data_IF_106164319365
#
_entry.id   IF_106164319365
#
_cell.length_a   1.000
_cell.length_b   1.000
_cell.length_c   1.000
_cell.angle_alpha   90.00
_cell.angle_beta   90.00
_cell.angle_gamma   90.00
#
_symmetry.space_group_name_H-M   'P 1'
#
loop_
_entity.id
_entity.type
_entity.pdbx_description
1 polymer ?
#
# COMPACT_ATOMS: atom_id res chain seq x y z
N UNK A 1 -23.03 -31.05 75.61
CA UNK A 1 -21.73 -30.28 75.93
C UNK A 1 -22.30 -29.42 74.61
N UNK A 2 -22.04 -27.47 75.24
CA UNK A 2 -22.59 -26.28 74.51
C UNK A 2 -21.26 -25.85 75.13
N UNK A 3 -20.49 -24.80 74.18
CA UNK A 3 -19.45 -24.63 74.65
C UNK A 3 -19.62 -22.94 74.13
N UNK A 4 -19.59 -21.87 74.82
CA UNK A 4 -20.24 -20.22 74.42
C UNK A 4 -18.65 -20.04 73.89
N UNK A 5 -18.70 -18.90 72.72
CA UNK A 5 -17.76 -18.44 72.00
C UNK A 5 -17.93 -16.91 72.70
N UNK A 6 -17.14 -16.14 72.97
CA UNK A 6 -17.19 -14.58 73.41
C UNK A 6 -16.73 -13.77 72.35
N UNK A 7 -17.27 -12.18 72.59
CA UNK A 7 -17.27 -11.04 71.17
C UNK A 7 -16.01 -10.43 72.17
N UNK A 8 -15.43 -10.10 70.88
CA UNK A 8 -14.67 -8.64 71.22
C UNK A 8 -15.14 -7.54 70.61
N UNK A 9 -14.58 -6.70 71.36
CA UNK A 9 -15.03 -5.05 70.91
C UNK A 9 -13.52 -4.37 70.75
N UNK A 10 -13.45 -4.15 69.80
CA UNK A 10 -12.56 -2.96 68.95
C UNK A 10 -12.59 -2.05 69.52
N UNK A 11 -11.35 -0.94 69.63
CA UNK A 11 -11.05 0.02 70.30
C UNK A 11 -10.26 0.86 69.55
N UNK A 12 -11.87 2.03 69.55
CA UNK A 12 -11.33 3.54 68.50
C UNK A 12 -10.02 4.38 69.30
N UNK A 13 -8.61 4.42 68.42
CA UNK A 13 -7.35 5.31 68.54
C UNK A 13 -8.29 6.30 68.16
N UNK A 14 -8.23 7.65 68.67
CA UNK A 14 -7.76 9.10 68.22
C UNK A 14 -6.29 9.44 68.05
N UNK A 15 -5.38 9.87 66.72
CA UNK A 15 -4.42 10.63 66.74
C UNK A 15 -4.42 11.88 66.87
N UNK A 16 -3.94 12.74 67.52
CA UNK A 16 -3.73 14.07 67.68
C UNK A 16 -2.43 14.39 67.00
N UNK A 17 -2.83 15.55 66.22
CA UNK A 17 -1.07 16.48 65.45
C UNK A 17 -0.24 17.15 66.28
N UNK A 18 0.61 17.11 65.82
CA UNK A 18 2.01 18.53 66.17
C UNK A 18 1.97 19.14 64.85
N UNK A 19 2.52 20.62 65.44
CA UNK A 19 2.20 21.46 64.82
C UNK A 19 3.89 21.88 64.65
N UNK A 20 4.06 22.54 63.35
CA UNK A 20 5.33 23.06 63.18
C UNK A 20 7.25 22.84 63.00
N UNK A 21 7.61 22.68 62.51
CA UNK A 21 8.50 23.77 62.20
C UNK A 21 8.79 24.10 60.48
N UNK A 22 9.55 25.38 60.44
CA UNK A 22 9.49 26.02 59.41
C UNK A 22 10.88 25.62 57.65
N UNK A 23 10.10 25.77 56.66
CA UNK A 23 11.44 26.62 55.72
C UNK A 23 10.99 27.87 55.37
N UNK A 24 11.85 28.60 54.87
CA UNK A 24 11.94 29.91 53.94
C UNK A 24 12.18 29.99 52.56
N UNK A 25 11.27 30.29 52.19
CA UNK A 25 11.12 30.46 50.98
C UNK A 25 11.93 32.18 50.44
N UNK A 26 13.15 31.51 49.48
CA UNK A 26 14.01 32.60 49.10
C UNK A 26 13.59 33.03 48.05
N UNK A 27 13.49 34.12 47.71
CA UNK A 27 13.19 35.25 46.40
C UNK A 27 13.87 34.71 44.73
N UNK A 28 12.89 35.14 43.70
CA UNK A 28 12.94 35.35 42.66
C UNK A 28 13.69 34.24 41.79
N UNK A 29 12.90 34.42 41.16
CA UNK A 29 13.05 34.10 38.86
C UNK A 29 11.41 34.52 38.66
N UNK A 30 11.47 35.20 37.86
CA UNK A 30 10.18 35.75 37.03
C UNK A 30 10.14 34.56 35.90
N UNK A 31 9.13 34.00 35.77
CA UNK A 31 8.41 33.32 34.54
C UNK A 31 7.21 33.36 34.14
N UNK A 32 6.84 34.79 34.67
CA UNK A 32 5.27 35.33 34.09
C UNK A 32 5.46 36.57 33.13
N UNK A 33 5.99 36.07 31.94
CA UNK A 33 6.34 36.97 30.62
C UNK A 33 5.97 36.28 28.84
N UNK A 34 5.69 35.03 29.38
CA UNK A 34 5.50 34.32 27.50
C UNK A 34 4.67 33.21 27.58
N UNK A 35 3.48 34.05 27.64
CA UNK A 35 2.16 33.71 27.34
C UNK A 35 1.01 34.28 26.43
N UNK A 36 1.91 35.24 25.87
CA UNK A 36 1.05 36.32 24.96
C UNK A 36 1.70 36.23 23.40
N UNK A 37 2.60 35.73 23.85
CA UNK A 37 3.06 35.50 22.17
C UNK A 37 3.27 34.22 21.29
N UNK A 38 2.29 33.37 22.30
CA UNK A 38 1.78 31.93 21.16
C UNK A 38 1.13 32.11 20.68
N UNK A 39 -0.23 32.69 21.35
CA UNK A 39 -1.42 33.06 20.44
C UNK A 39 -1.27 34.07 19.36
N UNK A 40 -0.54 34.23 19.17
CA UNK A 40 -0.73 35.15 17.89
C UNK A 40 0.21 34.36 16.78
N UNK A 41 1.35 33.62 16.65
CA UNK A 41 1.88 33.45 15.76
C UNK A 41 0.47 31.82 15.61
N UNK A 42 -0.21 31.45 16.76
CA UNK A 42 -1.30 30.59 15.70
C UNK A 42 -2.42 30.77 15.01
N UNK A 43 -2.80 32.47 15.05
CA UNK A 43 -3.63 33.49 14.61
C UNK A 43 -2.76 33.72 13.52
N UNK A 44 -1.96 33.95 13.08
CA UNK A 44 -1.40 33.68 11.39
C UNK A 44 -1.49 33.23 11.06
N UNK A 45 -1.29 31.45 11.53
CA UNK A 45 -1.44 30.47 10.85
C UNK A 45 -2.91 29.93 10.61
N UNK A 46 -3.74 30.71 11.18
CA UNK A 46 -4.73 30.28 11.04
C UNK A 46 -5.52 31.36 9.69
N UNK A 47 -5.25 32.51 9.57
CA UNK A 47 -5.19 33.76 8.72
C UNK A 47 -4.60 33.20 7.24
N UNK A 48 -3.79 32.53 7.37
CA UNK A 48 -2.76 31.84 6.51
C UNK A 48 -3.68 30.83 5.44
N UNK A 49 -4.01 29.98 6.51
CA UNK A 49 -5.49 28.70 5.64
C UNK A 49 -6.35 29.36 4.89
N UNK A 50 -6.70 30.24 5.95
CA UNK A 50 -7.98 30.44 5.09
C UNK A 50 -7.76 31.25 3.98
N UNK A 51 -6.40 32.31 3.58
CA UNK A 51 -6.14 32.75 2.24
C UNK A 51 -5.76 31.72 1.27
N UNK A 52 -5.27 30.70 1.60
CA UNK A 52 -5.17 29.37 0.69
C UNK A 52 -6.57 29.03 0.19
N UNK A 53 -7.47 29.03 1.44
CA UNK A 53 -8.57 28.17 1.07
C UNK A 53 -9.27 29.09 0.43
N UNK A 54 -9.40 30.24 0.23
CA UNK A 54 -9.84 31.25 -0.54
C UNK A 54 -9.17 31.64 -1.66
N UNK A 55 -8.11 31.24 -2.28
CA UNK A 55 -6.94 31.16 -3.65
C UNK A 55 -7.81 30.03 -4.47
N UNK A 56 -7.74 28.82 -3.63
CA UNK A 56 -8.00 27.20 -4.13
C UNK A 56 -9.83 27.47 -4.90
N UNK A 57 -10.71 28.39 -3.54
CA UNK A 57 -11.81 28.50 -4.23
C UNK A 57 -12.07 28.95 -5.80
N UNK A 58 -11.32 30.17 -5.64
CA UNK A 58 -11.07 31.06 -6.73
C UNK A 58 -10.26 30.08 -8.64
N UNK A 59 -9.74 29.61 -7.87
CA UNK A 59 -8.66 28.38 -8.95
C UNK A 59 -10.42 27.47 -9.22
N UNK A 60 -11.13 26.74 -8.70
CA UNK A 60 -12.12 25.85 -8.84
C UNK A 60 -12.81 26.91 -9.90
N UNK A 61 -13.29 28.08 -9.29
CA UNK A 61 -14.39 28.76 -9.99
C UNK A 61 -14.09 29.45 -11.75
N UNK A 62 -12.44 29.45 -11.77
CA UNK A 62 -12.01 30.18 -12.89
C UNK A 62 -11.57 28.66 -13.83
N UNK A 63 -11.88 27.68 -13.24
CA UNK A 63 -11.60 26.30 -14.53
C UNK A 63 -13.26 25.87 -15.11
N UNK A 64 -14.12 26.23 -14.24
CA UNK A 64 -15.90 26.28 -14.32
C UNK A 64 -16.34 26.89 -15.72
N UNK A 65 -15.75 27.44 -17.03
CA UNK A 65 -15.93 27.70 -18.05
C UNK A 65 -15.88 26.88 -19.55
N UNK A 66 -16.44 25.47 -19.54
CA UNK A 66 -16.42 24.70 -21.03
C UNK A 66 -17.46 23.63 -21.27
N UNK A 67 -18.48 24.01 -20.62
CA UNK A 67 -19.88 23.22 -20.87
C UNK A 67 -20.93 24.74 -20.82
N UNK A 68 -20.98 25.46 -22.05
CA UNK A 68 -22.14 25.99 -22.52
C UNK A 68 -21.75 26.64 -23.90
N UNK A 69 -21.53 26.60 -25.03
CA UNK A 69 -21.74 27.17 -26.34
C UNK A 69 -21.10 25.95 -27.39
N UNK A 70 -21.76 25.26 -28.13
CA UNK A 70 -21.90 25.00 -29.35
C UNK A 70 -22.96 25.30 -30.52
N UNK A 71 -22.62 26.41 -30.68
CA UNK A 71 -23.40 26.98 -31.50
C UNK A 71 -22.33 27.45 -33.08
N UNK A 72 -22.77 26.26 -33.96
CA UNK A 72 -21.62 26.30 -35.39
C UNK A 72 -21.69 28.03 -36.04
N UNK A 73 -20.64 28.19 -36.15
CA UNK A 73 -20.22 29.35 -36.98
C UNK A 73 -19.20 29.13 -38.60
N UNK A 74 -19.19 29.09 -39.35
CA UNK A 74 -17.92 28.24 -40.13
C UNK A 74 -17.42 29.18 -40.38
N UNK A 75 -15.89 29.83 -40.55
CA UNK A 75 -15.10 29.82 -41.72
C UNK A 75 -13.65 29.60 -41.92
N UNK A 76 -13.46 29.15 -42.54
CA UNK A 76 -11.83 28.51 -43.08
C UNK A 76 -10.51 29.96 -42.70
N UNK A 77 -9.81 29.35 -42.14
CA UNK A 77 -8.50 29.70 -42.95
C UNK A 77 -7.15 29.21 -42.73
N UNK A 78 -6.63 28.68 -44.23
CA UNK A 78 -4.72 28.27 -44.44
C UNK A 78 -4.21 28.76 -43.25
N UNK A 79 -3.55 28.36 -42.84
CA UNK A 79 -1.43 29.23 -42.37
C UNK A 79 -1.16 27.48 -42.36
N UNK A 80 0.24 27.77 -43.05
CA UNK A 80 1.24 27.20 -43.10
C UNK A 80 1.88 27.11 -41.56
N UNK A 81 2.85 26.02 -41.45
CA UNK A 81 3.51 25.40 -40.62
C UNK A 81 4.70 24.54 -41.16
N UNK A 82 5.25 24.75 -41.67
CA UNK A 82 6.77 24.33 -41.88
C UNK A 82 7.50 24.21 -40.54
N UNK A 83 7.32 22.42 -40.34
CA UNK A 83 8.81 22.53 -39.28
C UNK A 83 9.12 20.58 -39.55
N UNK A 84 10.34 21.60 -39.75
CA UNK A 84 11.59 20.48 -40.34
C UNK A 84 12.19 20.20 -38.89
N UNK A 85 12.42 18.95 -39.28
CA UNK A 85 13.93 17.69 -38.59
C UNK A 85 13.79 17.32 -36.94
N UNK A 86 13.57 16.09 -36.99
CA UNK A 86 14.10 15.09 -35.47
C UNK A 86 15.32 14.04 -35.84
N UNK A 87 16.30 14.56 -35.43
CA UNK A 87 17.31 13.67 -35.74
C UNK A 87 17.61 12.32 -35.09
N UNK A 88 18.42 11.41 -36.04
CA UNK A 88 18.45 10.32 -35.41
C UNK A 88 18.95 9.68 -34.20
N UNK A 89 18.64 8.84 -33.31
CA UNK A 89 19.40 8.60 -31.91
C UNK A 89 19.67 7.25 -32.48
N UNK A 90 21.06 6.66 -32.44
CA UNK A 90 21.73 5.54 -32.49
C UNK A 90 22.30 5.00 -31.80
N UNK A 91 21.31 4.06 -31.54
CA UNK A 91 22.14 3.18 -29.76
C UNK A 91 20.91 1.80 -29.82
N UNK A 92 20.78 1.08 -30.70
CA UNK A 92 20.07 -0.46 -30.32
C UNK A 92 20.97 -1.09 -30.16
N UNK A 93 21.57 -1.77 -29.27
CA UNK A 93 22.72 -2.78 -29.33
C UNK A 93 21.64 -3.87 -28.67
N UNK A 94 21.18 -4.62 -29.63
CA UNK A 94 21.04 -5.77 -29.73
C UNK A 94 21.71 -7.14 -29.12
N UNK A 95 21.86 -7.87 -28.44
CA UNK A 95 22.55 -8.98 -27.67
C UNK A 95 21.29 -9.33 -26.49
N UNK A 96 20.33 -10.63 -26.75
CA UNK A 96 20.72 -12.13 -27.34
C UNK A 96 20.13 -13.09 -26.32
N UNK A 97 19.43 -13.79 -27.34
CA UNK A 97 18.84 -15.01 -27.01
C UNK A 97 19.98 -16.07 -26.52
N UNK A 98 19.53 -16.80 -25.39
CA UNK A 98 18.54 -17.21 -25.15
C UNK A 98 18.99 -19.03 -24.56
N UNK A 99 18.23 -20.24 -23.85
CA UNK A 99 18.39 -21.43 -23.57
C UNK A 99 19.39 -21.46 -22.08
N UNK A 100 18.81 -22.31 -20.98
CA UNK A 100 17.47 -23.50 -20.94
C UNK A 100 17.89 -23.70 -18.93
N UNK A 101 16.81 -23.50 -18.84
CA UNK A 101 15.70 -24.74 -18.31
C UNK A 101 16.56 -25.54 -17.19
N UNK A 102 16.45 -25.88 -16.22
CA UNK A 102 16.06 -26.99 -15.21
C UNK A 102 15.97 -26.91 -13.60
N UNK A 103 14.84 -26.52 -13.13
CA UNK A 103 14.23 -27.95 -12.48
C UNK A 103 14.40 -27.10 -10.60
N UNK A 104 13.34 -27.16 -10.44
CA UNK A 104 12.74 -26.71 -8.85
C UNK A 104 11.47 -27.32 -9.38
N UNK A 105 11.28 -28.51 -8.70
CA UNK A 105 9.42 -29.43 -8.52
C UNK A 105 8.76 -28.91 -7.74
N UNK A 106 8.07 -28.29 -7.18
CA UNK A 106 7.27 -27.60 -6.03
C UNK A 106 5.98 -28.92 -6.50
N UNK A 107 6.05 -29.97 -5.64
CA UNK A 107 5.07 -30.84 -5.41
C UNK A 107 4.07 -30.26 -4.89
N UNK A 108 2.68 -30.87 -5.28
CA UNK A 108 1.00 -30.48 -4.20
C UNK A 108 0.73 -28.45 -4.41
N UNK A 109 -0.28 -28.75 -5.62
CA UNK A 109 -1.64 -28.64 -5.21
C UNK A 109 -2.25 -28.92 -6.29
N UNK A 110 -3.02 -30.36 -5.80
CA UNK A 110 -4.46 -30.81 -6.17
C UNK A 110 -5.63 -29.72 -6.05
N UNK A 111 -5.25 -29.10 -7.44
CA UNK A 111 -7.11 -28.19 -7.38
C UNK A 111 -8.26 -29.54 -7.70
N UNK A 112 -8.88 -30.36 -7.15
CA UNK A 112 -9.76 -30.40 -7.72
C UNK A 112 -11.19 -29.32 -8.32
N UNK A 113 -10.73 -29.17 -9.36
CA UNK A 113 -12.18 -28.68 -10.09
C UNK A 113 -13.13 -29.62 -10.60
N UNK A 114 -13.84 -29.14 -9.61
CA UNK A 114 -15.98 -30.03 -9.85
C UNK A 114 -16.32 -29.21 -11.00
N UNK A 115 -16.93 -29.94 -11.94
CA UNK A 115 -18.04 -29.26 -12.83
C UNK A 115 -18.75 -28.34 -12.83
N UNK A 116 -18.81 -28.23 -14.13
CA UNK A 116 -20.34 -27.22 -14.99
C UNK A 116 -20.36 -25.76 -14.07
N UNK A 117 -19.94 -24.79 -15.27
CA UNK A 117 -20.71 -23.57 -15.61
C UNK A 117 -20.98 -23.72 -16.85
N UNK A 118 -22.29 -23.68 -17.63
CA UNK A 118 -22.78 -24.00 -18.83
C UNK A 118 -22.53 -22.35 -19.44
N UNK A 119 -22.20 -22.36 -20.61
CA UNK A 119 -21.90 -21.27 -21.44
C UNK A 119 -23.60 -20.97 -22.13
N UNK A 120 -24.03 -20.18 -21.87
CA UNK A 120 -24.88 -19.83 -22.52
C UNK A 120 -24.73 -19.44 -24.71
N UNK A 121 -25.49 -20.58 -25.48
CA UNK A 121 -25.26 -20.59 -26.69
C UNK A 121 -26.25 -19.11 -27.18
N UNK A 122 -25.22 -18.04 -27.65
CA UNK A 122 -25.49 -17.03 -28.71
C UNK A 122 -26.27 -16.96 -30.16
N UNK A 123 -27.67 -17.35 -30.12
CA UNK A 123 -28.75 -16.76 -30.93
C UNK A 123 -28.59 -15.77 -32.36
N UNK A 124 -27.99 -16.89 -33.57
CA UNK A 124 -27.80 -15.76 -34.45
C UNK A 124 -29.39 -15.49 -35.09
N UNK A 125 -29.65 -14.16 -34.73
CA UNK A 125 -30.69 -13.56 -35.23
C UNK A 125 -30.36 -12.95 -36.37
N UNK A 126 -30.39 -13.21 -37.71
CA UNK A 126 -30.58 -12.80 -39.36
C UNK A 126 -31.95 -12.48 -39.74
N UNK A 127 -31.64 -11.12 -39.33
CA UNK A 127 -33.11 -10.25 -39.78
C UNK A 127 -33.43 -10.56 -41.13
N UNK A 128 -34.37 -11.11 -41.46
CA UNK A 128 -35.34 -11.38 -42.46
C UNK A 128 -35.50 -9.73 -42.94
N UNK A 129 -35.71 -9.64 -44.71
CA UNK A 129 -36.31 -8.26 -44.89
C UNK A 129 -36.31 -7.96 -46.68
N UNK A 130 -37.57 -9.33 -46.57
CA UNK A 130 -37.78 -8.89 -48.01
C UNK A 130 -38.30 -7.96 -48.61
N UNK A 131 -37.63 -7.33 -50.04
CA UNK A 131 -38.77 -7.08 -51.35
C UNK A 131 -37.80 -6.77 -52.29
N UNK A 132 -38.30 -7.42 -53.45
CA UNK A 132 -39.34 -7.55 -54.32
C UNK A 132 -39.56 -6.86 -55.53
N UNK A 133 -38.59 -7.52 -56.66
CA UNK A 133 -38.59 -6.68 -57.95
C UNK A 133 -39.00 -7.80 -59.12
N UNK A 134 -39.70 -8.23 -59.39
CA UNK A 134 -39.98 -8.65 -60.98
C UNK A 134 -39.16 -8.15 -61.90
N UNK A 135 -38.59 -9.21 -62.12
CA UNK A 135 -38.02 -9.27 -63.79
C UNK A 135 -39.03 -9.17 -64.66
N UNK A 136 -39.03 -7.81 -65.69
CA UNK A 136 -39.93 -8.08 -66.98
C UNK A 136 -38.83 -7.71 -68.31
N UNK A 137 -38.42 -9.06 -68.59
CA UNK A 137 -37.59 -8.76 -70.30
C UNK A 137 -38.65 -7.53 -71.01
N UNK A 138 -37.62 -6.68 -71.64
CA UNK A 138 -38.02 -5.84 -72.87
C UNK A 138 -36.76 -5.49 -73.67
N UNK A 139 -37.09 -6.65 -74.67
CA UNK A 139 -35.74 -6.03 -76.09
C UNK A 139 -36.59 -4.69 -76.53
N UNK A 140 -35.48 -3.42 -76.57
CA UNK A 140 -35.12 -2.86 -77.28
C UNK A 140 -33.92 -1.98 -78.21
N UNK A 141 -34.11 -2.87 -79.28
CA UNK A 141 -32.88 -2.39 -79.94
C UNK A 141 -32.85 -0.98 -80.30
N UNK A 142 -32.07 0.42 -79.84
CA UNK A 142 -32.18 1.56 -80.22
C UNK A 142 -30.83 1.74 -81.09
N UNK A 143 -30.25 1.33 -82.02
CA UNK A 143 -29.40 2.10 -82.61
C UNK A 143 -29.03 3.90 -83.01
N UNK A 144 -27.88 3.99 -82.44
CA UNK A 144 -28.02 5.54 -82.95
C UNK A 144 -26.89 6.57 -82.44
N UNK A 145 -25.59 6.15 -82.98
CA UNK A 145 -25.10 7.67 -83.33
C UNK A 145 -24.90 8.48 -81.59
N UNK A 146 -23.72 9.27 -81.60
CA UNK A 146 -22.09 9.47 -82.43
C UNK A 146 -21.28 9.94 -81.15
N UNK A 147 -20.35 10.23 -81.50
CA UNK A 147 -19.07 10.66 -81.07
C UNK A 147 -19.08 12.03 -80.65
N UNK A 148 -18.72 11.90 -78.91
CA UNK A 148 -18.06 13.31 -78.32
C UNK A 148 -16.66 12.42 -77.55
N UNK A 149 -15.33 12.34 -78.46
CA UNK A 149 -13.97 12.05 -77.98
C UNK A 149 -13.43 13.11 -77.21
N UNK A 150 -14.00 13.40 -75.91
CA UNK A 150 -12.85 14.47 -75.19
C UNK A 150 -13.39 14.08 -73.52
N UNK A 151 -13.20 13.42 -73.01
CA UNK A 151 -13.32 12.25 -71.68
C UNK A 151 -12.71 11.61 -70.99
N UNK A 152 -11.13 11.41 -71.39
CA UNK A 152 -9.76 10.36 -70.64
C UNK A 152 -9.13 11.54 -69.96
N UNK A 153 -9.81 12.54 -69.10
CA UNK A 153 -8.94 13.44 -68.46
C UNK A 153 -9.59 13.17 -66.86
N UNK A 154 -10.76 12.88 -66.89
CA UNK A 154 -11.44 12.59 -64.93
C UNK A 154 -11.57 11.44 -64.86
N UNK A 155 -10.90 10.24 -65.53
CA UNK A 155 -11.08 8.65 -65.51
C UNK A 155 -10.06 8.49 -64.31
N UNK A 156 -8.30 8.53 -64.57
CA UNK A 156 -7.47 8.93 -63.50
C UNK A 156 -7.52 9.71 -62.79
N UNK A 157 -8.18 10.86 -62.82
CA UNK A 157 -8.37 11.45 -61.29
C UNK A 157 -9.11 10.85 -59.75
N UNK A 158 -9.96 10.31 -60.43
CA UNK A 158 -11.02 9.60 -59.89
C UNK A 158 -10.38 8.00 -59.43
N UNK A 159 -9.41 7.75 -59.99
CA UNK A 159 -9.08 6.42 -59.82
C UNK A 159 -7.73 6.96 -58.37
N UNK A 160 -6.65 7.72 -58.65
CA UNK A 160 -5.62 8.17 -57.45
C UNK A 160 -6.44 8.74 -56.47
N UNK A 161 -7.87 9.61 -56.55
CA UNK A 161 -8.50 9.96 -55.04
C UNK A 161 -9.11 8.48 -54.45
N UNK A 162 -9.52 7.43 -55.02
CA UNK A 162 -10.12 6.26 -54.29
C UNK A 162 -8.99 5.52 -53.44
N UNK A 163 -7.98 5.46 -53.86
CA UNK A 163 -6.25 4.94 -53.59
C UNK A 163 -6.30 5.74 -52.30
N UNK A 164 -6.29 6.95 -52.01
CA UNK A 164 -5.73 7.79 -51.29
C UNK A 164 -7.06 7.42 -49.59
N UNK A 165 -8.37 7.20 -50.15
CA UNK A 165 -9.15 7.12 -49.62
C UNK A 165 -9.61 5.72 -48.76
N UNK A 166 -9.03 4.57 -49.30
CA UNK A 166 -8.62 3.43 -48.80
C UNK A 166 -7.14 3.31 -48.27
N UNK A 167 -6.27 4.12 -47.81
CA UNK A 167 -5.19 4.39 -47.22
C UNK A 167 -5.44 4.82 -45.87
N UNK A 168 -6.62 5.97 -46.53
CA UNK A 168 -6.71 6.48 -45.12
C UNK A 168 -7.90 5.52 -44.18
N UNK A 169 -8.94 5.00 -45.21
CA UNK A 169 -9.58 3.79 -44.14
C UNK A 169 -8.68 2.91 -43.30
N UNK A 170 -7.70 2.03 -44.10
CA UNK A 170 -7.12 1.57 -43.77
C UNK A 170 -6.21 2.09 -42.13
N UNK A 171 -5.90 3.54 -42.70
CA UNK A 171 -5.41 3.96 -41.17
C UNK A 171 -6.34 4.17 -40.07
N UNK A 172 -7.55 4.12 -40.19
CA UNK A 172 -8.63 4.31 -39.29
C UNK A 172 -8.76 3.28 -38.92
N UNK A 173 -9.23 2.22 -39.58
CA UNK A 173 -8.95 0.79 -38.79
C UNK A 173 -7.97 0.49 -38.26
N UNK A 174 -6.64 0.63 -38.68
CA UNK A 174 -5.11 0.77 -37.29
C UNK A 174 -5.52 1.16 -36.39
N UNK A 175 -5.73 2.99 -36.40
CA UNK A 175 -5.69 3.57 -35.15
C UNK A 175 -6.81 3.12 -34.20
N UNK A 176 -8.08 2.81 -34.50
CA UNK A 176 -9.23 1.99 -33.82
C UNK A 176 -8.57 0.78 -32.89
N UNK A 177 -7.90 -0.23 -33.82
CA UNK A 177 -7.71 -1.35 -33.15
C UNK A 177 -6.83 -0.90 -32.27
N UNK A 178 -5.23 0.31 -32.61
CA UNK A 178 -4.76 0.50 -31.09
C UNK A 178 -5.72 1.23 -29.88
N UNK A 179 -6.90 1.91 -30.16
CA UNK A 179 -7.65 2.70 -29.34
C UNK A 179 -7.94 1.37 -28.18
N UNK A 180 -8.86 0.38 -28.98
CA UNK A 180 -9.57 -0.69 -28.18
C UNK A 180 -8.29 -1.34 -27.84
N UNK A 181 -6.51 -1.67 -28.02
CA UNK A 181 -6.39 -2.25 -26.95
C UNK A 181 -5.66 -1.59 -26.12
N UNK A 182 -5.73 0.04 -26.24
CA UNK A 182 -5.08 0.81 -24.97
C UNK A 182 -6.00 1.17 -24.06
N UNK A 183 -7.46 0.89 -24.49
CA UNK A 183 -8.78 1.24 -23.76
C UNK A 183 -8.65 -0.33 -22.62
N UNK A 184 -8.82 -1.26 -23.46
CA UNK A 184 -8.11 -2.73 -22.50
C UNK A 184 -6.97 -2.73 -21.26
N UNK A 185 -5.89 -2.32 -21.47
CA UNK A 185 -4.69 -1.92 -20.71
C UNK A 185 -5.03 -1.24 -19.93
N UNK A 186 -5.54 0.07 -20.16
CA UNK A 186 -6.60 1.29 -19.06
C UNK A 186 -7.60 0.21 -18.06
N UNK A 187 -8.70 -0.30 -18.61
CA UNK A 187 -8.98 -1.16 -17.39
C UNK A 187 -8.59 -2.35 -16.93
N UNK A 188 -7.58 -3.20 -17.02
CA UNK A 188 -7.24 -3.85 -16.80
C UNK A 188 -5.93 -3.34 -15.45
N UNK A 189 -5.47 -2.39 -15.77
CA UNK A 189 -4.90 -1.30 -14.85
C UNK A 189 -5.60 -0.90 -13.70
N UNK A 190 -6.86 -0.06 -13.89
CA UNK A 190 -7.77 0.32 -13.21
C UNK A 190 -8.48 -0.82 -11.98
N UNK A 191 -8.93 -2.16 -13.18
CA UNK A 191 -9.39 -3.41 -12.05
C UNK A 191 -8.05 -3.80 -10.82
N UNK A 192 -6.78 -3.97 -11.58
CA UNK A 192 -5.48 -3.83 -10.60
C UNK A 192 -5.31 -2.98 -9.19
N UNK A 193 -5.55 -1.37 -9.97
CA UNK A 193 -5.36 -0.71 -8.84
C UNK A 193 -6.45 -1.06 -7.64
N UNK A 194 -7.80 -1.28 -8.42
CA UNK A 194 -8.89 -0.87 -7.15
C UNK A 194 -8.88 -3.20 -6.30
N UNK A 195 -7.84 -4.17 -6.80
CA UNK A 195 -7.41 -5.11 -6.25
C UNK A 195 -6.68 -4.34 -5.04
N UNK A 196 -5.45 -3.81 -5.45
CA UNK A 196 -4.53 -3.46 -4.27
C UNK A 196 -4.84 -2.33 -3.37
N UNK A 197 -5.51 -1.16 -4.29
CA UNK A 197 -6.46 -0.47 -3.01
C UNK A 197 -7.47 -1.22 -1.65
N UNK A 198 -8.30 -2.55 -2.22
CA UNK A 198 -8.72 -3.49 -1.65
C UNK A 198 -7.94 -4.16 -0.42
N UNK A 199 -6.74 -4.35 -0.84
CA UNK A 199 -6.01 -5.20 0.22
C UNK A 199 -5.03 -4.28 1.06
N UNK A 200 -4.93 -2.66 0.79
CA UNK A 200 -4.44 -1.83 1.53
C UNK A 200 -5.13 -1.29 2.67
N UNK A 201 -6.47 -1.55 2.26
CA UNK A 201 -7.95 -1.38 3.78
C UNK A 201 -7.87 -2.38 4.08
N UNK A 202 -7.26 -3.31 4.40
CA UNK A 202 -7.60 -4.78 5.25
C UNK A 202 -6.17 -4.88 6.25
N UNK A 203 -5.12 -4.18 5.13
CA UNK A 203 -3.64 -4.25 5.49
C UNK A 203 -3.25 -3.21 7.20
N UNK A 204 -4.31 -2.10 7.01
CA UNK A 204 -3.98 -1.16 8.17
C UNK A 204 -4.94 -1.46 9.81
N UNK A 205 -6.04 -1.88 9.04
CA UNK A 205 -6.27 -2.34 10.68
C UNK A 205 -5.89 -3.13 11.40
N UNK A 206 -5.48 -4.38 10.15
CA UNK A 206 -4.38 -6.00 10.48
C UNK A 206 -3.49 -5.06 11.50
N UNK A 207 -2.32 -4.20 10.70
CA UNK A 207 -1.22 -3.96 11.35
C UNK A 207 -1.34 -3.00 12.71
N UNK A 208 -2.25 -2.43 12.65
CA UNK A 208 -2.79 -1.64 14.34
C UNK A 208 -2.93 -2.65 15.17
N UNK A 209 -4.07 -3.62 14.52
CA UNK A 209 -4.54 -5.05 15.87
C UNK A 209 -3.14 -5.54 16.63
N UNK A 210 -1.92 -6.06 15.36
CA UNK A 210 -1.06 -6.70 16.10
C UNK A 210 -0.44 -5.38 16.98
N UNK A 211 -0.01 -4.51 16.66
CA UNK A 211 0.82 -3.81 17.70
C UNK A 211 -0.28 -3.33 19.07
N UNK A 212 -1.68 -3.53 18.53
CA UNK A 212 -2.10 -2.67 20.02
C UNK A 212 -2.54 -4.20 20.92
N UNK A 213 -2.15 -5.35 20.26
CA UNK A 213 -2.07 -6.97 21.18
C UNK A 213 -0.93 -6.73 22.15
N UNK A 214 0.17 -6.47 21.46
CA UNK A 214 1.33 -6.64 21.89
C UNK A 214 1.56 -4.93 22.96
N UNK A 215 0.88 -4.31 23.26
CA UNK A 215 0.75 -3.24 23.97
C UNK A 215 0.02 -3.84 24.99
N UNK A 216 -1.16 -4.25 25.36
CA UNK A 216 -1.66 -4.54 26.05
C UNK A 216 -1.74 -5.85 26.63
N UNK A 217 -0.82 -6.77 26.05
CA UNK A 217 -0.02 -8.09 26.52
C UNK A 217 0.40 -8.02 27.23
N UNK A 218 1.81 -7.66 26.79
CA UNK A 218 2.98 -7.38 26.78
C UNK A 218 3.79 -6.18 27.53
N UNK A 219 3.47 -5.47 27.14
CA UNK A 219 3.44 -3.91 27.95
C UNK A 219 2.74 -3.77 29.23
N UNK A 220 1.24 -4.30 29.34
CA UNK A 220 0.12 -4.18 29.94
C UNK A 220 -0.07 -2.46 30.31
N UNK A 221 -0.35 -2.01 28.90
CA UNK A 221 -0.70 -0.39 29.24
C UNK A 221 -2.25 -0.46 28.98
N UNK A 222 -2.88 0.33 29.00
CA UNK A 222 -4.15 0.58 28.62
C UNK A 222 -4.13 0.87 27.38
N UNK A 223 -5.12 0.51 26.67
CA UNK A 223 -5.70 1.01 25.17
C UNK A 223 -6.35 1.75 25.28
N UNK A 224 -6.30 2.70 24.15
CA UNK A 224 -7.55 3.93 23.86
C UNK A 224 -8.63 3.70 23.04
N UNK A 225 -9.41 3.97 23.31
CA UNK A 225 -10.82 3.85 22.38
C UNK A 225 -10.52 3.52 21.12
N UNK A 226 -10.21 4.38 20.60
CA UNK A 226 -9.73 3.96 19.05
C UNK A 226 -9.12 2.43 18.78
N UNK A 227 -7.96 2.18 19.60
CA UNK A 227 -7.22 1.01 19.77
C UNK A 227 -8.20 -0.06 20.17
N UNK A 228 -9.44 0.21 20.94
CA UNK A 228 -9.90 -1.12 21.20
C UNK A 228 -10.94 -1.33 19.54
N UNK A 229 -11.25 -0.51 18.82
CA UNK A 229 -12.13 -0.56 18.17
C UNK A 229 -11.30 -1.41 16.50
N UNK A 230 -9.37 -1.13 16.76
CA UNK A 230 -8.86 -1.67 15.94
C UNK A 230 -8.97 -3.60 15.72
N UNK A 231 -8.90 -3.83 17.26
CA UNK A 231 -8.93 -4.81 17.66
C UNK A 231 -10.46 -5.82 17.34
N UNK A 232 -11.60 -4.66 16.94
CA UNK A 232 -12.90 -5.56 16.60
C UNK A 232 -12.71 -5.68 15.14
N UNK A 233 -12.16 -5.01 14.51
CA UNK A 233 -12.40 -5.25 13.04
C UNK A 233 -10.96 -6.03 12.55
N UNK A 234 -10.12 -6.29 13.52
CA UNK A 234 -8.99 -7.08 12.58
C UNK A 234 -9.35 -8.18 12.33
N UNK A 235 -9.42 -9.22 10.51
CA UNK A 235 -9.22 -10.42 10.58
C UNK A 235 -8.74 -11.34 11.28
N UNK A 236 -8.72 -12.26 11.76
CA UNK A 236 -8.77 -13.36 12.78
C UNK A 236 -6.92 -13.68 12.39
N UNK A 237 -6.70 -13.75 11.00
CA UNK A 237 -5.19 -13.70 10.76
C UNK A 237 -4.31 -13.34 11.25
N UNK A 238 -3.46 -13.93 12.32
CA UNK A 238 -2.11 -13.74 13.19
C UNK A 238 -0.86 -12.62 12.15
N UNK A 239 -1.31 -11.46 12.21
CA UNK A 239 -0.52 -10.63 11.97
C UNK A 239 1.39 -10.75 12.25
N UNK A 240 2.47 -11.54 11.39
CA UNK A 240 3.59 -11.46 11.65
C UNK A 240 4.34 -9.88 11.51
N UNK A 241 5.60 -9.84 12.92
CA UNK A 241 6.04 -8.34 12.43
C UNK A 241 6.27 -8.12 10.95
N UNK A 242 6.31 -7.17 10.96
CA UNK A 242 6.10 -6.39 9.45
C UNK A 242 6.79 -4.89 9.56
N UNK A 243 8.22 -4.23 10.19
CA UNK A 243 8.38 -3.44 10.25
C UNK A 243 8.53 -2.32 9.49
N UNK A 244 8.41 -2.81 8.05
CA UNK A 244 8.09 -1.63 7.21
C UNK A 244 6.61 -1.11 6.82
N UNK A 245 5.52 -1.72 7.09
CA UNK A 245 4.01 -1.58 7.60
C UNK A 245 3.73 -1.12 8.58
N UNK A 246 4.25 -1.55 9.79
CA UNK A 246 4.47 -1.19 11.07
C UNK A 246 4.53 0.49 11.07
N UNK A 247 6.07 0.85 10.64
CA UNK A 247 6.82 2.26 10.08
C UNK A 247 5.76 2.78 10.00
N UNK A 248 5.02 2.60 8.94
CA UNK A 248 4.14 3.88 8.12
C UNK A 248 3.09 4.23 8.43
N UNK A 249 2.15 3.39 9.33
CA UNK A 249 1.57 3.89 10.77
C UNK A 249 1.73 4.81 11.56
N UNK A 250 2.58 4.93 11.98
CA UNK A 250 3.77 6.34 12.63
C UNK A 250 3.74 7.06 11.70
N UNK A 251 4.42 6.88 10.53
CA UNK A 251 5.07 8.18 9.29
C UNK A 251 3.59 8.83 9.12
N UNK A 252 2.17 8.14 8.14
CA UNK A 252 1.30 8.68 7.95
C UNK A 252 0.47 9.31 9.40
N UNK A 253 0.85 9.16 10.33
CA UNK A 253 0.12 10.00 11.66
C UNK A 253 -0.70 8.93 12.53
N UNK A 254 -1.07 8.22 11.73
CA UNK A 254 -2.10 6.69 12.35
C UNK A 254 -1.78 6.32 13.80
N UNK A 255 -0.84 6.35 14.41
CA UNK A 255 -0.18 6.04 15.76
C UNK A 255 1.20 6.93 16.20
N UNK A 256 1.02 7.27 17.44
CA UNK A 256 1.72 7.97 18.36
C UNK A 256 2.31 7.54 19.12
N UNK A 257 2.32 6.23 19.59
CA UNK A 257 3.06 5.65 20.67
C UNK A 257 4.19 5.14 20.27
N UNK A 258 5.24 6.19 19.45
CA UNK A 258 6.27 5.50 19.08
C UNK A 258 7.50 4.92 19.78
N UNK A 259 7.41 4.61 21.39
CA UNK A 259 8.12 3.57 22.04
C UNK A 259 7.80 2.45 21.97
N UNK A 260 6.16 2.14 21.61
CA UNK A 260 5.93 0.40 21.28
C UNK A 260 6.78 0.32 20.15
N UNK A 261 6.66 1.05 19.14
CA UNK A 261 7.98 0.67 17.83
C UNK A 261 8.79 0.29 17.97
N UNK A 262 9.57 0.85 18.90
CA UNK A 262 11.06 1.06 19.26
C UNK A 262 11.57 -0.13 20.18
N UNK A 263 10.12 -0.36 21.20
CA UNK A 263 10.47 -1.25 22.46
C UNK A 263 10.46 -3.08 21.27
N UNK A 264 9.22 -3.15 20.11
CA UNK A 264 9.43 -4.13 19.49
C UNK A 264 10.59 -4.24 18.17
N UNK A 265 11.03 -3.37 17.42
CA UNK A 265 11.71 -3.32 16.76
C UNK A 265 13.29 -2.52 16.41
N UNK A 266 13.54 -2.35 18.05
CA UNK A 266 14.84 -1.39 18.08
C UNK A 266 15.26 -0.51 17.07
N UNK A 267 14.31 0.11 16.45
CA UNK A 267 14.52 1.53 15.02
C UNK A 267 13.30 2.37 15.86
N UNK A 268 13.81 3.36 15.63
CA UNK A 268 12.51 4.73 15.16
C UNK A 268 12.04 4.59 13.79
N UNK A 269 11.06 4.67 14.03
CA UNK A 269 9.84 4.51 12.84
C UNK A 269 10.01 5.66 11.44
N UNK A 270 10.15 6.75 11.93
CA UNK A 270 10.61 7.46 10.77
C UNK A 270 11.84 7.24 9.74
N UNK A 271 12.95 6.53 10.84
CA UNK A 271 14.75 6.23 10.16
C UNK A 271 14.08 5.02 9.25
N UNK A 272 12.94 4.42 9.61
CA UNK A 272 12.98 2.90 8.62
C UNK A 272 13.22 2.65 6.98
N UNK A 273 12.67 3.26 6.43
CA UNK A 273 12.80 3.44 5.05
C UNK A 273 13.86 4.09 4.80
N UNK A 274 14.77 4.92 5.52
CA UNK A 274 15.91 4.95 5.17
C UNK A 274 17.46 4.10 5.26
N UNK A 275 16.69 3.78 6.50
CA UNK A 275 17.89 2.76 7.25
C UNK A 275 18.40 1.09 6.76
N UNK A 276 16.67 0.70 7.18
CA UNK A 276 16.45 -0.90 6.91
C UNK A 276 16.32 -1.38 5.52
N UNK A 277 17.12 -1.35 4.45
CA UNK A 277 17.21 -1.63 3.43
C UNK A 277 17.93 -3.46 2.98
N UNK A 278 18.44 -3.46 4.31
CA UNK A 278 19.08 -4.91 3.93
C UNK A 278 17.44 -6.17 4.55
N UNK A 279 17.61 -6.82 3.59
CA UNK A 279 16.49 -7.82 3.48
C UNK A 279 16.38 -8.87 4.61
N UNK A 280 17.63 -9.49 4.84
CA UNK A 280 18.30 -10.23 5.62
C UNK A 280 18.14 -9.53 7.19
N UNK A 281 17.79 -8.51 7.46
CA UNK A 281 18.19 -7.77 8.50
C UNK A 281 16.51 -7.14 8.79
N UNK A 282 15.98 -7.19 7.90
CA UNK A 282 14.53 -6.60 7.78
C UNK A 282 13.63 -8.02 8.52
N UNK A 283 13.81 -9.19 8.21
CA UNK A 283 13.12 -10.61 8.33
C UNK A 283 13.76 -11.01 9.77
N UNK A 284 15.05 -10.44 10.03
CA UNK A 284 15.44 -11.28 11.74
C UNK A 284 14.88 -9.95 12.43
N UNK A 285 14.85 -8.74 12.22
CA UNK A 285 13.45 -7.73 13.07
C UNK A 285 12.16 -8.32 13.02
N UNK A 286 11.74 -8.30 12.03
CA UNK A 286 10.06 -8.88 12.05
C UNK A 286 10.10 -10.01 12.60
N UNK A 287 10.93 -11.33 12.96
CA UNK A 287 11.18 -12.43 13.36
C UNK A 287 11.18 -11.81 15.09
N UNK A 288 11.80 -11.22 15.43
CA UNK A 288 11.89 -10.43 17.12
C UNK A 288 10.70 -10.29 17.15
N UNK A 289 10.19 -8.69 16.73
CA UNK A 289 8.83 -8.41 16.93
C UNK A 289 7.69 -9.64 17.22
N UNK A 290 7.44 -10.36 16.11
CA UNK A 290 6.84 -11.43 16.20
C UNK A 290 6.74 -12.68 16.94
N UNK A 291 8.12 -12.56 17.48
CA UNK A 291 8.12 -13.34 18.97
C UNK A 291 7.92 -12.97 19.85
N UNK A 292 8.03 -11.90 20.53
CA UNK A 292 7.38 -10.72 21.27
C UNK A 292 5.90 -10.25 21.25
N UNK A 293 5.55 -10.63 20.02
CA UNK A 293 3.82 -10.29 19.84
C UNK A 293 3.14 -11.63 20.94
N UNK A 294 4.24 -12.97 20.17
CA UNK A 294 3.34 -14.25 20.41
C UNK A 294 2.49 -14.19 21.61
N UNK A 295 1.56 -14.78 21.91
CA UNK A 295 0.91 -15.66 22.83
C UNK A 295 1.25 -16.86 23.24
N UNK A 296 2.22 -17.36 22.20
CA UNK A 296 2.38 -19.02 22.09
C UNK A 296 3.99 -19.70 21.86
N UNK A 297 4.82 -18.34 22.23
CA UNK A 297 6.11 -18.50 22.26
C UNK A 297 6.40 -17.77 23.49
N UNK A 298 7.90 -18.35 24.26
CA UNK A 298 8.44 -17.74 25.86
C UNK A 298 9.82 -17.69 25.03
N UNK A 299 10.61 -17.00 25.69
CA UNK A 299 12.27 -17.15 25.11
C UNK A 299 12.89 -16.66 26.77
N UNK A 300 14.23 -16.70 26.24
CA UNK A 300 14.91 -16.48 27.99
C UNK A 300 15.22 -15.22 27.22
N UNK A 301 15.79 -14.69 28.91
CA UNK A 301 16.51 -13.29 28.74
C UNK A 301 18.00 -13.06 27.98
N UNK A 302 18.46 -14.15 27.43
CA UNK A 302 19.51 -13.77 26.60
C UNK A 302 18.95 -13.60 25.18
N UNK A 303 17.60 -14.02 24.89
CA UNK A 303 17.38 -13.90 23.28
C UNK A 303 17.25 -12.28 23.35
N UNK A 304 16.62 -11.67 24.27
CA UNK A 304 16.57 -10.17 24.19
C UNK A 304 17.79 -9.44 24.42
N UNK A 305 18.81 -10.01 25.27
CA UNK A 305 19.79 -9.49 25.30
C UNK A 305 21.06 -9.30 23.97
N UNK A 306 20.88 -10.42 23.11
CA UNK A 306 21.13 -10.27 21.71
C UNK A 306 20.44 -9.64 20.71
N UNK A 307 19.40 -9.37 20.79
CA UNK A 307 18.68 -8.58 20.30
C UNK A 307 19.10 -7.30 20.09
N UNK A 308 19.27 -6.70 21.53
CA UNK A 308 19.78 -5.05 21.98
C UNK A 308 21.11 -5.33 21.39
N UNK A 309 21.90 -6.42 21.59
CA UNK A 309 23.04 -6.28 21.25
C UNK A 309 23.53 -6.04 19.85
N UNK A 310 22.48 -6.86 18.87
CA UNK A 310 22.44 -6.88 17.33
C UNK A 310 22.26 -5.02 17.07
N UNK A 311 20.72 -4.95 17.92
CA UNK A 311 20.20 -3.27 17.47
C UNK A 311 21.61 -2.52 17.62
N UNK A 312 22.42 -2.37 18.45
CA UNK A 312 23.64 -1.39 18.90
C UNK A 312 24.33 -1.25 17.99
N UNK A 313 25.08 -2.77 17.33
CA UNK A 313 26.27 -2.78 16.64
C UNK A 313 25.73 -2.19 15.31
N UNK A 314 24.30 -2.45 14.98
CA UNK A 314 23.64 -2.33 13.61
C UNK A 314 23.57 -0.42 13.60
N UNK A 315 22.71 0.04 14.62
CA UNK A 315 23.28 1.51 15.08
C UNK A 315 24.82 2.07 14.83
N UNK A 316 25.59 1.64 15.56
CA UNK A 316 26.89 2.35 15.70
C UNK A 316 27.57 2.15 14.34
N UNK A 317 27.28 1.05 13.30
CA UNK A 317 27.94 1.13 12.36
C UNK A 317 27.05 2.03 11.17
N UNK A 318 26.05 2.79 11.50
CA UNK A 318 25.28 3.37 10.42
C UNK A 318 24.23 2.30 9.56
N UNK A 319 23.94 1.01 9.62
CA UNK A 319 23.01 0.44 8.85
C UNK A 319 23.62 0.52 7.76
N UNK A 320 24.86 -0.25 7.72
CA UNK A 320 25.29 -0.86 6.57
C UNK A 320 24.46 -1.49 5.38
N UNK A 321 24.37 -1.42 4.14
CA UNK A 321 24.20 -2.63 3.68
C UNK A 321 24.94 -3.27 3.18
N UNK A 322 24.61 -5.00 2.51
CA UNK A 322 25.67 -5.79 2.20
C UNK A 322 26.48 -6.27 3.49
N UNK A 323 26.24 -5.98 4.58
CA UNK A 323 27.25 -6.25 5.58
C UNK A 323 27.33 -7.87 6.04
N UNK A 324 26.61 -8.65 5.23
CA UNK A 324 26.95 -10.27 5.12
C UNK A 324 27.26 -10.45 3.97
N UNK A 325 27.41 -10.10 2.89
CA UNK A 325 28.20 -10.51 1.68
C UNK A 325 29.95 -9.96 2.06
N UNK A 326 30.09 -9.16 2.61
CA UNK A 326 32.02 -8.48 2.40
C UNK A 326 32.66 -9.17 3.31
N UNK A 327 33.97 -9.40 2.72
CA UNK A 327 35.14 -9.27 3.43
C UNK A 327 35.80 -8.12 3.85
N UNK A 328 34.85 -7.83 4.90
CA UNK A 328 35.49 -6.20 5.63
C UNK A 328 36.35 -6.38 6.83
N UNK A 329 37.85 -6.18 6.49
CA UNK A 329 38.37 -5.97 7.85
C UNK A 329 38.30 -4.72 9.09
N UNK A 330 36.94 -4.24 8.61
CA UNK A 330 36.63 -3.16 9.28
C UNK A 330 35.85 -4.10 10.87
N UNK A 331 36.74 -3.28 11.83
CA UNK A 331 36.39 -4.25 13.09
C UNK A 331 34.79 -4.00 13.51
N UNK A 332 33.91 -2.97 13.35
CA UNK A 332 32.32 -2.56 13.48
C UNK A 332 32.12 -3.21 12.67
N UNK A 333 32.11 -3.58 11.58
CA UNK A 333 31.52 -4.43 10.57
C UNK A 333 31.40 -6.11 11.09
N UNK A 334 32.59 -6.66 11.54
CA UNK A 334 32.91 -7.77 12.16
C UNK A 334 32.21 -8.29 13.61
N UNK A 335 32.07 -7.07 14.43
CA UNK A 335 31.17 -7.05 15.75
C UNK A 335 29.51 -7.44 15.16
N UNK A 336 29.08 -6.23 14.38
CA UNK A 336 28.01 -6.49 13.75
C UNK A 336 27.55 -7.35 13.23
N UNK A 337 28.29 -8.76 12.06
CA UNK A 337 28.20 -9.79 11.85
C UNK A 337 28.29 -11.03 12.57
N UNK A 338 29.58 -10.61 13.87
CA UNK A 338 28.81 -11.65 14.95
C UNK A 338 27.98 -11.76 15.88
N UNK A 339 27.26 -10.13 15.84
CA UNK A 339 25.97 -10.24 16.94
C UNK A 339 24.95 -10.44 16.14
N UNK A 340 24.86 -10.33 14.84
CA UNK A 340 23.82 -10.76 14.00
C UNK A 340 23.69 -12.57 13.99
N UNK A 341 24.52 -13.01 13.81
CA UNK A 341 24.95 -14.64 13.68
C UNK A 341 24.52 -14.94 14.95
N UNK A 342 24.68 -14.36 16.33
CA UNK A 342 24.58 -14.70 17.68
C UNK A 342 23.06 -14.24 17.94
N UNK A 343 22.24 -13.66 16.97
CA UNK A 343 20.97 -12.76 17.27
C UNK A 343 19.99 -14.30 16.79
N UNK A 344 20.59 -14.73 15.26
CA UNK A 344 19.53 -15.41 14.15
C UNK A 344 19.51 -16.83 15.06
N UNK A 345 20.86 -17.07 15.86
CA UNK A 345 20.87 -18.37 16.82
C UNK A 345 20.09 -18.47 17.74
N UNK A 346 20.21 -17.27 18.54
CA UNK A 346 19.10 -17.14 20.01
C UNK A 346 17.43 -17.58 19.40
N UNK A 347 16.99 -17.05 17.82
CA UNK A 347 15.93 -17.48 17.70
C UNK A 347 15.47 -18.66 18.19
N UNK A 348 16.66 -19.97 17.45
CA UNK A 348 16.21 -21.30 16.75
C UNK A 348 16.72 -22.10 18.84
N UNK A 349 17.54 -21.22 19.60
CA UNK A 349 18.02 -22.07 20.92
C UNK A 349 17.34 -21.30 22.15
N UNK A 350 16.79 -20.18 22.22
CA UNK A 350 16.02 -19.74 23.16
C UNK A 350 14.38 -19.32 23.11
N UNK A 351 14.19 -19.73 22.15
CA UNK A 351 13.00 -19.61 21.85
C UNK A 351 12.15 -20.87 21.79
N UNK A 352 11.07 -21.08 22.82
CA UNK A 352 10.35 -22.15 22.73
C UNK A 352 8.52 -21.86 22.87
N UNK A 353 7.74 -22.83 22.15
CA UNK A 353 6.62 -22.81 22.02
C UNK A 353 6.05 -23.47 23.89
N UNK A 354 5.13 -22.23 23.90
CA UNK A 354 4.15 -22.81 25.20
C UNK A 354 3.18 -23.98 24.87
N UNK A 355 3.70 -25.02 24.72
CA UNK A 355 3.16 -26.36 24.41
C UNK A 355 1.75 -26.42 25.51
N UNK A 356 0.89 -26.65 25.15
CA UNK A 356 -0.73 -26.94 25.56
C UNK A 356 -0.47 -27.46 26.52
N UNK A 357 0.10 -27.27 28.21
CA UNK A 357 0.20 -27.95 29.04
C UNK A 357 -0.95 -27.84 30.44
N UNK A 358 -2.23 -27.77 29.42
CA UNK A 358 -3.56 -26.92 30.19
C UNK A 358 -4.58 -27.69 29.65
N UNK A 359 -5.03 -29.25 29.47
CA UNK A 359 -6.05 -30.02 28.96
C UNK A 359 -5.77 -31.29 30.10
N UNK A 360 -4.89 -31.65 30.73
CA UNK A 360 -5.00 -33.05 31.67
C UNK A 360 -5.03 -33.19 33.50
N UNK A 361 -5.55 -31.71 33.57
CA UNK A 361 -5.68 -32.23 35.09
C UNK A 361 -7.07 -31.53 35.20
N UNK A 362 -7.99 -32.70 34.76
CA UNK A 362 -9.10 -32.53 35.18
C UNK A 362 -9.37 -33.37 36.90
N UNK A 363 -9.44 -33.22 37.96
CA UNK A 363 -9.22 -34.27 38.89
C UNK A 363 -10.64 -35.35 38.76
N UNK A 364 -10.32 -36.49 38.35
CA UNK A 364 -11.40 -37.39 38.50
C UNK A 364 -12.16 -37.40 40.18
N UNK A 365 -13.14 -36.58 39.97
CA UNK A 365 -14.31 -36.47 41.28
C UNK A 365 -14.85 -37.98 41.66
N UNK A 366 -14.43 -38.90 41.99
CA UNK A 366 -15.07 -40.48 42.14
C UNK A 366 -15.91 -39.56 43.51
N UNK A 367 -16.69 -39.74 43.60
CA UNK A 367 -17.85 -39.46 44.59
C UNK A 367 -19.19 -40.66 43.89
#
# INVERSE_FOLDING_TARGET
>A
MTLRVAGKTSKTIKSESPLADGFNPAPGNSWGVEMANKTSETDKLRQKVEQMNERLDKLLKQNDPYHASSELGETGQDDIYDSTGWLADPNGEYLGQAVEDDGFQDAYYEHSWEAEDEMPELENVNGDSGLGHKWTAEDSWGMGRAHDDSGLGDEVALTETNDEADELRDQVKCLQARLADLLSESNQLAMKVKELEGERDNLIPSRNCFLSLYKCQKLQRALTLDECEHLVHASTKFASGDVSADSELYISGERRDYDVFVDLYGVDPHAVPSVLKDQHTIELVNAHATILASKHKTYTPKFEERFARFITNLRRTGYPEDYLIGFMDDVGILELQSSYTAFRNALHTEVSDVSKTEVMNDPVNSW
#
